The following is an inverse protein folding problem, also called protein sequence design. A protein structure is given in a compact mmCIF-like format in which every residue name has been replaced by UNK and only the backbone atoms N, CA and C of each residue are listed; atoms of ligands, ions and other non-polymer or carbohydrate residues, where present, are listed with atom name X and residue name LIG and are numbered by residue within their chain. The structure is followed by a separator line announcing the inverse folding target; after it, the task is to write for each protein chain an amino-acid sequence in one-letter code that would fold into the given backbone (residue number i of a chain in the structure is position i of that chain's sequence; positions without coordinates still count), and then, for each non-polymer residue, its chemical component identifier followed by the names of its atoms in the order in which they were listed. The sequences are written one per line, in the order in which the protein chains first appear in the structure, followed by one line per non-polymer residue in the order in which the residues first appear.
data_IF_539570906262
#
_entry.id   IF_539570906262
#
_cell.length_a   1.000
_cell.length_b   1.000
_cell.length_c   1.000
_cell.angle_alpha   90.00
_cell.angle_beta   90.00
_cell.angle_gamma   90.00
#
_symmetry.space_group_name_H-M   'P 1'
#
loop_
_entity.id
_entity.type
_entity.pdbx_description
1 polymer ?
#
# COMPACT_ATOMS: atom_id res chain seq x y z
N UNK A 1 36.11 19.41 20.27
CA UNK A 1 34.19 18.26 20.61
C UNK A 1 33.72 18.22 19.55
N UNK A 2 34.37 17.50 18.85
CA UNK A 2 33.71 17.27 17.03
C UNK A 2 32.26 16.73 17.08
N UNK A 3 31.31 17.66 16.40
CA UNK A 3 30.19 17.13 15.94
C UNK A 3 29.84 15.74 15.18
N UNK A 4 29.15 15.08 16.06
CA UNK A 4 29.02 13.61 15.93
C UNK A 4 27.46 13.35 15.34
N UNK A 5 27.02 14.25 15.37
CA UNK A 5 24.95 13.36 15.44
C UNK A 5 24.61 14.21 14.07
N UNK A 6 25.17 14.87 13.10
CA UNK A 6 24.11 15.90 12.24
C UNK A 6 22.88 15.44 11.53
N UNK A 7 23.09 14.14 11.59
CA UNK A 7 22.13 13.31 10.37
C UNK A 7 21.42 12.30 10.97
N UNK A 8 21.84 11.64 12.12
CA UNK A 8 20.90 9.77 12.70
C UNK A 8 19.38 10.18 11.82
N UNK A 9 19.29 8.74 11.66
CA UNK A 9 17.92 8.20 11.14
C UNK A 9 17.59 7.81 12.55
N UNK A 10 16.00 8.03 13.12
CA UNK A 10 15.82 7.13 14.45
C UNK A 10 14.43 6.67 13.96
N UNK A 11 14.04 5.45 13.86
CA UNK A 11 12.33 4.78 13.54
C UNK A 11 12.05 3.72 14.82
N UNK A 12 10.79 4.35 14.84
CA UNK A 12 10.18 4.02 16.60
C UNK A 12 8.66 2.98 15.55
N UNK A 13 8.91 1.58 15.98
CA UNK A 13 7.57 0.72 15.52
C UNK A 13 7.34 -0.56 16.60
N UNK A 14 5.83 -0.47 16.41
CA UNK A 14 5.30 -1.19 17.30
C UNK A 14 4.92 -2.48 16.85
N UNK A 15 5.30 -3.57 16.92
CA UNK A 15 5.08 -5.03 16.46
C UNK A 15 4.41 -6.02 17.39
N UNK A 16 3.08 -6.52 16.47
CA UNK A 16 2.02 -7.11 17.70
C UNK A 16 2.83 -8.94 17.65
N UNK A 17 3.91 -8.68 18.19
CA UNK A 17 4.83 -10.53 17.84
C UNK A 17 5.46 -10.28 19.22
N UNK A 18 6.09 -11.39 19.44
CA UNK A 18 7.11 -11.45 20.68
C UNK A 18 8.09 -11.02 20.22
N UNK A 19 9.50 -10.66 21.06
CA UNK A 19 10.78 -10.05 20.72
C UNK A 19 11.79 -11.07 19.93
N UNK A 20 11.17 -12.18 20.57
CA UNK A 20 12.26 -13.31 19.95
C UNK A 20 12.19 -14.12 18.82
N UNK A 21 10.27 -13.47 18.18
CA UNK A 21 10.10 -13.38 16.64
C UNK A 21 10.48 -12.37 15.78
N UNK A 22 10.38 -10.97 16.53
CA UNK A 22 10.41 -9.70 15.81
C UNK A 22 12.29 -9.75 15.77
N UNK A 23 12.89 -10.43 16.68
CA UNK A 23 14.43 -10.53 16.17
C UNK A 23 14.90 -11.27 15.22
N UNK A 24 14.13 -12.33 15.26
CA UNK A 24 14.31 -13.33 13.87
C UNK A 24 14.05 -12.96 12.78
N UNK A 25 13.22 -12.15 12.46
CA UNK A 25 12.67 -11.57 11.27
C UNK A 25 13.77 -10.93 10.80
N UNK A 26 14.74 -9.95 12.28
CA UNK A 26 16.14 -9.54 11.26
C UNK A 26 17.62 -10.60 11.22
N UNK A 27 17.59 -11.92 11.18
CA UNK A 27 18.79 -12.10 11.03
C UNK A 27 18.32 -13.63 10.13
N UNK A 28 16.91 -14.28 10.11
CA UNK A 28 17.14 -15.43 9.08
C UNK A 28 16.37 -14.91 8.04
N UNK A 29 17.42 -15.55 7.16
CA UNK A 29 17.20 -15.34 5.59
C UNK A 29 15.65 -15.21 4.75
N UNK A 30 15.07 -16.66 5.30
CA UNK A 30 13.23 -16.75 4.68
C UNK A 30 12.23 -15.64 5.10
N UNK A 31 12.78 -14.88 6.40
CA UNK A 31 11.86 -13.99 6.90
C UNK A 31 12.01 -12.70 6.30
N UNK A 32 13.50 -12.40 6.59
CA UNK A 32 14.43 -11.20 5.91
C UNK A 32 14.37 -11.15 4.64
N UNK A 33 13.58 -12.26 3.71
CA UNK A 33 13.49 -12.13 2.26
C UNK A 33 12.32 -11.62 1.94
N UNK A 34 11.22 -11.50 2.72
CA UNK A 34 10.13 -10.87 2.91
C UNK A 34 9.35 -9.64 2.92
N UNK A 35 10.09 -9.03 3.66
CA UNK A 35 10.36 -7.50 4.36
C UNK A 35 11.39 -6.23 4.03
N UNK A 36 12.62 -6.93 4.22
CA UNK A 36 13.68 -5.80 4.23
C UNK A 36 14.10 -5.77 2.70
N UNK A 37 12.76 -4.91 2.25
CA UNK A 37 12.93 -3.88 0.98
C UNK A 37 12.11 -2.55 0.76
N UNK A 38 11.53 -1.87 0.27
CA UNK A 38 10.80 -0.78 0.41
C UNK A 38 9.54 -1.88 -0.86
N UNK A 39 7.87 -1.48 -0.20
CA UNK A 39 6.35 -2.14 -1.27
C UNK A 39 7.00 -1.85 -2.55
N UNK A 40 6.80 -2.89 -3.00
CA UNK A 40 6.80 -2.88 -4.73
C UNK A 40 8.44 -3.66 -5.13
N UNK A 41 9.24 -3.86 -4.54
CA UNK A 41 10.29 -4.45 -4.21
C UNK A 41 10.31 -5.94 -3.98
N UNK A 42 11.41 -6.88 -4.43
CA UNK A 42 11.48 -8.13 -3.65
C UNK A 42 13.15 -8.15 -3.48
N UNK A 43 13.39 -9.45 -2.84
CA UNK A 43 14.47 -9.76 -2.11
C UNK A 43 14.92 -11.32 -2.73
N UNK A 44 15.54 -11.18 -4.27
CA UNK A 44 15.32 -12.55 -4.50
C UNK A 44 16.74 -13.61 -3.78
N UNK A 45 17.67 -12.39 -3.43
CA UNK A 45 19.24 -13.21 -2.58
C UNK A 45 19.17 -12.32 -1.37
N UNK A 46 19.17 -13.75 -0.30
CA UNK A 46 19.36 -12.83 1.40
C UNK A 46 20.63 -13.75 1.79
N UNK A 47 21.53 -13.67 2.19
CA UNK A 47 22.65 -14.52 3.07
C UNK A 47 23.19 -13.89 4.39
N UNK A 48 23.12 -14.89 5.57
CA UNK A 48 22.81 -14.23 7.14
C UNK A 48 23.98 -15.34 7.42
N UNK A 49 25.37 -14.67 7.91
CA UNK A 49 26.08 -15.60 9.11
C UNK A 49 25.70 -14.98 10.45
N UNK A 50 24.26 -15.30 11.00
CA UNK A 50 23.84 -14.73 12.60
C UNK A 50 24.63 -14.92 13.57
N UNK A 51 25.45 -14.04 13.97
CA UNK A 51 26.32 -13.85 15.05
C UNK A 51 26.99 -13.04 15.25
N UNK A 52 28.12 -12.65 16.12
CA UNK A 52 28.69 -11.50 15.91
C UNK A 52 30.20 -12.10 15.30
N UNK A 53 30.84 -10.33 15.08
CA UNK A 53 31.48 -10.91 13.63
C UNK A 53 30.74 -11.15 12.18
N UNK A 54 29.88 -11.66 11.86
CA UNK A 54 29.52 -12.33 11.16
C UNK A 54 28.73 -11.45 10.36
N UNK A 55 28.80 -12.18 8.85
CA UNK A 55 28.18 -10.91 7.46
C UNK A 55 26.80 -11.75 7.44
N UNK A 56 26.53 -10.13 6.42
CA UNK A 56 25.14 -10.89 5.57
C UNK A 56 25.27 -9.71 3.76
N UNK A 57 24.39 -10.49 3.31
CA UNK A 57 24.43 -9.54 1.95
C UNK A 57 22.77 -9.99 1.34
N UNK A 58 22.03 -9.02 1.09
CA UNK A 58 20.77 -8.53 0.85
C UNK A 58 20.94 -7.72 -0.84
N UNK A 59 20.44 -8.83 -1.79
CA UNK A 59 20.05 -8.39 -3.08
C UNK A 59 18.47 -8.17 -3.17
N UNK A 60 18.03 -6.38 -2.83
CA UNK A 60 16.92 -6.20 -3.15
C UNK A 60 16.79 -5.82 -4.69
N UNK A 61 15.51 -5.91 -5.21
CA UNK A 61 14.75 -5.91 -6.99
C UNK A 61 13.83 -5.01 -6.71
N UNK A 62 13.89 -3.90 -7.92
CA UNK A 62 12.85 -3.30 -8.36
C UNK A 62 12.01 -4.42 -9.23
N UNK A 63 10.74 -3.54 -9.83
CA UNK A 63 10.38 -4.17 -10.77
C UNK A 63 10.67 -4.00 -12.30
N UNK A 64 11.45 -2.71 -12.72
CA UNK A 64 12.04 -2.79 -13.72
C UNK A 64 13.55 -3.85 -13.64
N UNK A 65 13.09 -4.25 -12.88
CA UNK A 65 14.84 -5.55 -12.97
C UNK A 65 15.86 -4.97 -12.34
N UNK A 66 16.16 -3.60 -11.83
CA UNK A 66 17.48 -3.18 -11.32
C UNK A 66 17.29 -3.34 -10.01
N UNK A 67 18.37 -4.18 -9.40
CA UNK A 67 19.00 -4.47 -8.32
C UNK A 67 19.75 -3.63 -7.60
N UNK A 68 19.49 -3.27 -5.76
CA UNK A 68 20.40 -2.75 -5.42
C UNK A 68 21.21 -3.78 -4.21
N UNK A 69 22.01 -3.70 -4.01
CA UNK A 69 23.10 -4.80 -3.63
C UNK A 69 23.37 -4.28 -1.74
N UNK A 70 22.92 -4.37 -0.43
CA UNK A 70 23.67 -4.21 0.52
C UNK A 70 24.16 -5.42 1.39
N UNK A 71 25.04 -5.05 2.10
CA UNK A 71 25.80 -5.77 3.08
C UNK A 71 26.11 -5.06 4.27
N UNK A 72 26.80 -5.92 5.19
CA UNK A 72 27.61 -5.51 6.29
C UNK A 72 28.33 -6.63 7.39
N UNK A 73 28.25 -6.28 8.18
CA UNK A 73 28.78 -7.43 9.62
C UNK A 73 28.29 -7.02 10.82
N UNK A 74 28.08 -7.57 11.40
CA UNK A 74 27.18 -7.89 12.67
C UNK A 74 28.32 -7.36 13.71
N UNK A 75 27.98 -6.34 14.49
CA UNK A 75 29.16 -5.96 15.70
C UNK A 75 28.68 -6.31 17.11
N UNK A 76 27.53 -6.12 16.86
CA UNK A 76 26.49 -6.52 18.38
C UNK A 76 25.69 -7.89 17.97
N UNK A 77 25.76 -8.79 18.80
CA UNK A 77 24.62 -9.75 18.99
C UNK A 77 24.04 -10.21 20.02
N UNK A 78 22.88 -9.47 20.37
CA UNK A 78 22.40 -10.15 21.72
C UNK A 78 20.92 -10.84 21.38
N UNK A 79 20.46 -11.89 21.35
CA UNK A 79 19.31 -12.07 20.81
C UNK A 79 18.48 -12.12 22.79
N UNK A 80 17.19 -12.06 22.84
CA UNK A 80 16.75 -10.60 21.35
C UNK A 80 16.60 -9.58 21.69
N UNK A 81 16.97 -9.14 22.41
CA UNK A 81 17.64 -7.76 23.00
C UNK A 81 18.05 -6.92 22.00
N UNK A 82 19.20 -6.81 21.41
CA UNK A 82 19.99 -5.89 20.30
C UNK A 82 20.87 -6.43 19.65
N UNK A 83 20.81 -5.89 18.02
CA UNK A 83 21.41 -5.99 17.17
C UNK A 83 22.86 -4.74 16.85
N UNK A 84 23.50 -4.70 16.67
CA UNK A 84 24.61 -3.80 15.59
C UNK A 84 24.81 -4.26 14.64
N UNK A 85 24.99 -3.46 13.43
CA UNK A 85 25.51 -4.10 12.06
C UNK A 85 25.94 -2.89 11.15
N UNK A 86 26.97 -3.10 10.43
CA UNK A 86 27.57 -2.09 9.57
C UNK A 86 26.25 -2.23 8.52
N UNK A 87 25.62 -0.97 7.39
CA UNK A 87 25.13 -1.39 6.09
C UNK A 87 25.73 -0.56 5.22
N UNK A 88 26.29 -1.22 4.10
CA UNK A 88 26.88 -0.27 3.11
C UNK A 88 26.25 -1.34 1.76
N UNK A 89 25.60 0.14 0.73
CA UNK A 89 25.73 -0.31 -0.90
C UNK A 89 26.74 -0.95 -1.67
N UNK A 90 26.80 -1.61 -2.35
CA UNK A 90 28.02 -2.23 -3.15
C UNK A 90 28.30 -1.33 -4.44
N UNK A 91 26.95 -0.74 -5.17
CA UNK A 91 27.30 -0.11 -6.26
C UNK A 91 26.21 0.97 -6.08
N UNK A 92 25.01 0.55 -6.19
CA UNK A 92 24.01 1.79 -5.58
C UNK A 92 22.86 1.82 -5.05
N UNK A 93 22.76 3.51 -4.47
CA UNK A 93 22.13 3.51 -3.40
C UNK A 93 22.71 5.31 -2.60
N UNK A 94 24.35 4.70 -1.93
CA UNK A 94 25.54 5.62 -1.46
C UNK A 94 26.45 4.87 -1.55
N UNK A 95 27.65 5.02 -2.71
CA UNK A 95 28.41 4.20 -2.77
C UNK A 95 29.70 4.26 -1.92
N UNK A 96 30.01 3.88 -0.44
CA UNK A 96 31.20 3.60 -0.31
C UNK A 96 31.28 4.13 1.27
N UNK A 97 30.36 4.98 1.57
CA UNK A 97 30.23 5.28 3.13
C UNK A 97 29.65 3.84 3.69
N UNK A 98 30.43 3.20 4.81
CA UNK A 98 29.10 2.58 5.73
C UNK A 98 28.16 3.17 6.84
N UNK A 99 27.73 3.19 6.72
CA UNK A 99 26.37 3.27 8.15
C UNK A 99 26.40 2.48 9.11
N UNK A 100 26.31 2.60 10.54
CA UNK A 100 25.93 1.99 11.32
C UNK A 100 24.88 2.10 11.67
N UNK A 101 23.96 0.37 11.77
CA UNK A 101 22.47 0.54 12.36
C UNK A 101 22.05 -0.31 13.24
N UNK A 102 21.70 0.18 14.88
CA UNK A 102 21.36 -0.15 15.54
C UNK A 102 19.80 -0.50 16.18
N UNK A 103 19.50 -1.75 16.34
CA UNK A 103 18.09 -2.09 16.61
C UNK A 103 18.02 -2.72 18.11
N UNK A 104 17.10 -1.64 18.68
CA UNK A 104 17.11 -2.47 20.46
C UNK A 104 15.18 -3.13 19.98
N UNK A 105 15.32 -4.23 20.80
CA UNK A 105 13.87 -5.14 20.61
C UNK A 105 13.48 -4.95 22.12
N UNK A 106 12.27 -3.70 22.60
CA UNK A 106 11.58 -3.99 23.79
C UNK A 106 10.70 -4.36 23.99
N UNK A 107 10.36 -5.41 25.07
CA UNK A 107 9.30 -5.95 25.57
C UNK A 107 8.03 -4.98 25.88
N UNK A 108 6.93 -4.90 25.58
CA UNK A 108 5.54 -3.97 25.90
C UNK A 108 4.30 -4.80 25.65
N UNK A 109 3.44 -4.56 26.42
CA UNK A 109 1.89 -5.45 26.36
C UNK A 109 1.54 -5.32 25.06
N UNK A 110 1.28 -6.79 24.88
CA UNK A 110 0.86 -7.05 23.45
C UNK A 110 1.78 -6.98 22.38
N UNK A 111 3.38 -7.08 22.39
CA UNK A 111 4.06 -7.21 21.30
C UNK A 111 5.36 -6.65 21.62
N UNK A 112 6.51 -6.04 21.07
CA UNK A 112 7.74 -5.57 20.60
C UNK A 112 7.83 -4.01 20.38
N UNK A 113 8.16 -3.35 20.77
CA UNK A 113 8.48 -1.58 20.09
C UNK A 113 10.22 -2.07 19.74
N UNK A 114 10.17 -1.89 18.80
CA UNK A 114 11.36 -1.51 17.90
C UNK A 114 12.19 -0.29 17.83
N UNK A 115 13.64 -0.34 18.20
CA UNK A 115 13.78 1.45 17.93
C UNK A 115 15.37 1.11 16.77
N UNK A 116 15.30 1.32 16.19
CA UNK A 116 16.26 1.13 15.16
C UNK A 116 16.87 2.81 14.66
N UNK A 117 18.18 3.00 14.99
CA UNK A 117 18.64 3.77 14.69
C UNK A 117 19.68 3.82 13.41
N UNK A 118 19.87 4.49 12.79
CA UNK A 118 20.90 4.36 11.28
C UNK A 118 21.59 5.85 11.46
N UNK A 119 23.32 5.66 11.97
CA UNK A 119 23.96 6.82 11.84
C UNK A 119 25.53 6.69 10.99
N UNK A 120 25.68 7.67 10.42
CA UNK A 120 27.13 8.21 9.63
C UNK A 120 26.49 8.66 8.24
N UNK A 121 25.59 9.20 8.18
CA UNK A 121 25.08 9.60 6.49
C UNK A 121 25.91 10.65 6.81
N UNK A 122 26.66 11.11 5.17
CA UNK A 122 27.50 12.17 4.92
C UNK A 122 26.10 13.76 4.81
N UNK A 123 24.78 13.49 4.62
CA UNK A 123 24.19 14.65 4.30
C UNK A 123 22.30 14.16 4.90
N UNK A 124 21.45 15.12 4.78
CA UNK A 124 20.07 14.79 5.25
C UNK A 124 19.54 14.19 4.14
N UNK A 125 20.04 14.83 2.80
CA UNK A 125 19.04 14.21 2.02
C UNK A 125 19.33 12.47 1.65
N UNK A 126 20.14 11.76 1.85
CA UNK A 126 21.04 10.66 2.22
C UNK A 126 20.01 9.88 3.17
N UNK A 127 20.08 10.65 4.42
CA UNK A 127 19.31 10.43 5.74
C UNK A 127 17.51 10.28 5.40
N UNK A 128 17.06 10.61 4.44
CA UNK A 128 15.68 10.89 4.41
C UNK A 128 15.31 10.10 2.86
N UNK A 129 15.82 9.98 2.39
CA UNK A 129 16.07 8.60 1.38
C UNK A 129 16.05 7.01 2.16
N UNK A 130 16.94 7.15 3.24
CA UNK A 130 16.59 5.80 3.69
C UNK A 130 15.62 6.05 4.80
N UNK A 131 15.14 7.00 5.49
CA UNK A 131 13.61 7.40 6.11
C UNK A 131 12.77 6.49 5.39
N UNK A 132 12.05 6.85 4.15
CA UNK A 132 11.69 6.48 3.04
C UNK A 132 11.45 5.31 3.02
N UNK A 133 12.98 4.60 2.71
CA UNK A 133 13.33 2.91 2.24
C UNK A 133 12.75 2.00 3.51
N UNK A 134 13.88 2.63 4.81
CA UNK A 134 13.53 1.80 6.05
C UNK A 134 11.30 1.63 6.31
N UNK A 135 11.16 2.85 6.34
CA UNK A 135 10.01 3.18 6.92
C UNK A 135 8.96 2.46 6.52
N UNK A 136 8.94 2.22 4.29
CA UNK A 136 8.67 1.05 3.50
C UNK A 136 8.67 -0.12 4.14
N UNK A 137 9.71 -0.92 4.33
CA UNK A 137 9.99 -1.73 4.85
C UNK A 137 9.49 -2.02 6.39
N UNK A 138 10.00 -1.53 7.34
CA UNK A 138 8.91 -1.61 8.45
C UNK A 138 7.73 -1.94 8.65
N UNK A 139 7.03 -1.05 7.68
CA UNK A 139 6.03 -1.32 7.33
C UNK A 139 5.32 -3.22 6.66
N UNK A 140 6.13 -3.90 5.70
CA UNK A 140 6.13 -5.01 5.37
C UNK A 140 6.17 -5.87 6.31
N UNK A 141 7.69 -5.47 7.62
CA UNK A 141 7.58 -6.42 8.68
C UNK A 141 6.53 -6.22 9.62
N UNK A 142 5.83 -5.05 9.89
CA UNK A 142 4.95 -5.46 10.59
C UNK A 142 3.51 -6.04 10.55
N UNK A 143 3.35 -6.26 8.86
CA UNK A 143 2.20 -7.01 8.13
C UNK A 143 2.99 -8.24 8.33
N UNK A 144 3.95 -8.74 8.11
CA UNK A 144 4.33 -9.91 8.01
C UNK A 144 4.22 -10.95 9.47
N UNK A 145 4.99 -9.88 10.11
CA UNK A 145 4.17 -10.50 11.79
C UNK A 145 3.15 -10.10 12.39
N UNK A 146 2.10 -9.50 11.86
CA UNK A 146 0.61 -9.62 12.79
C UNK A 146 -0.15 -10.63 11.76
N UNK A 147 -0.26 -11.56 12.51
CA UNK A 147 -1.48 -12.85 12.13
C UNK A 147 -2.42 -12.53 12.49
N UNK A 148 -2.99 -11.30 13.12
CA UNK A 148 -4.66 -10.77 13.24
C UNK A 148 -4.97 -10.09 11.95
N UNK A 149 -3.81 -9.44 11.71
CA UNK A 149 -4.36 -8.23 10.51
C UNK A 149 -4.42 -7.02 11.46
N UNK A 150 -4.28 -6.81 12.50
CA UNK A 150 -4.36 -5.60 13.03
C UNK A 150 -3.48 -4.25 13.28
N UNK A 151 -2.62 -4.41 12.89
CA UNK A 151 -1.22 -3.62 12.37
C UNK A 151 -1.09 -3.16 11.66
N UNK A 152 -2.34 -3.22 10.23
CA UNK A 152 -2.24 -2.88 9.11
C UNK A 152 -1.93 -1.46 9.12
N UNK A 153 -0.82 -0.79 8.36
CA UNK A 153 -0.50 0.10 8.23
C UNK A 153 -1.68 0.87 7.29
N UNK A 154 -2.19 0.18 6.22
CA UNK A 154 -2.91 0.09 5.35
C UNK A 154 -4.39 0.63 6.12
N UNK A 155 -4.81 2.32 5.77
CA UNK A 155 -6.01 2.71 6.67
C UNK A 155 -7.07 3.41 5.08
N UNK A 156 -8.40 2.56 5.19
CA UNK A 156 -9.00 3.35 4.29
C UNK A 156 -10.25 4.36 4.85
N UNK A 157 -10.08 5.49 4.90
CA UNK A 157 -11.42 6.54 5.47
C UNK A 157 -12.24 6.25 4.27
N UNK A 158 -13.57 5.96 4.59
CA UNK A 158 -14.42 6.25 3.93
C UNK A 158 -16.09 5.80 4.50
N UNK A 159 -17.23 6.00 3.52
CA UNK A 159 -18.31 5.44 3.99
C UNK A 159 -18.47 3.99 3.28
N UNK A 160 -18.82 3.29 4.20
CA UNK A 160 -19.05 1.91 3.39
C UNK A 160 -19.81 1.63 2.34
N UNK A 161 -20.79 2.60 2.56
CA UNK A 161 -21.80 2.17 0.76
C UNK A 161 -21.30 3.07 -0.29
N UNK A 162 -19.98 3.87 -0.46
CA UNK A 162 -19.90 5.03 -0.93
C UNK A 162 -19.30 3.31 -2.19
N UNK A 163 -19.75 3.83 -3.58
CA UNK A 163 -19.57 2.82 -4.65
C UNK A 163 -17.57 2.87 -4.73
N UNK A 164 -16.99 3.91 -4.48
CA UNK A 164 -15.39 3.87 -4.49
C UNK A 164 -14.69 2.96 -3.63
N UNK A 165 -15.58 3.61 -2.30
CA UNK A 165 -14.93 2.86 -1.13
C UNK A 165 -15.22 1.40 -1.12
N UNK A 166 -16.28 0.56 -1.76
CA UNK A 166 -16.06 -0.27 -2.19
C UNK A 166 -15.16 -1.09 -3.05
N UNK A 167 -15.14 -0.10 -3.79
CA UNK A 167 -14.24 -0.75 -5.22
C UNK A 167 -12.64 -0.82 -4.49
N UNK A 168 -12.62 0.22 -3.30
CA UNK A 168 -11.11 0.06 -2.90
C UNK A 168 -11.18 -1.15 -1.95
N UNK A 169 -12.35 -1.76 -0.97
CA UNK A 169 -12.36 -2.86 -0.27
C UNK A 169 -12.25 -3.94 -1.44
N UNK A 170 -13.20 -3.92 -2.56
CA UNK A 170 -12.54 -5.45 -3.08
C UNK A 170 -11.33 -5.32 -3.80
N UNK A 171 -10.34 -4.37 -4.56
CA UNK A 171 -9.05 -4.37 -4.70
C UNK A 171 -8.08 -5.06 -3.94
N UNK A 172 -8.24 -4.55 -2.22
CA UNK A 172 -7.57 -5.15 -1.15
C UNK A 172 -7.74 -6.05 -1.00
N UNK A 173 -9.33 -6.70 -1.10
CA UNK A 173 -9.30 -8.26 -0.54
C UNK A 173 -9.22 -8.87 -1.69
N UNK A 174 -9.07 -9.07 -3.02
CA UNK A 174 -8.36 -9.31 -4.18
C UNK A 174 -6.82 -9.68 -4.08
N UNK A 175 -6.23 -8.70 -3.49
CA UNK A 175 -4.72 -8.47 -3.00
C UNK A 175 -4.65 -9.36 -2.00
N UNK A 176 -5.25 -9.66 -1.21
CA UNK A 176 -5.61 -10.23 0.63
C UNK A 176 -4.50 -9.03 1.47
N UNK A 177 -4.88 -8.25 0.76
CA UNK A 177 -3.84 -7.13 2.15
C UNK A 177 -5.09 -6.69 3.19
N UNK A 178 -4.47 -7.34 4.45
CA UNK A 178 -5.56 -7.03 5.45
C UNK A 178 -5.42 -4.78 5.62
N UNK A 179 -6.66 -4.47 6.23
CA UNK A 179 -6.87 -3.03 6.20
C UNK A 179 -7.28 -2.89 7.56
N UNK A 180 -7.52 -1.44 8.05
CA UNK A 180 -8.62 -1.02 8.57
C UNK A 180 -9.53 -0.06 8.21
N UNK A 181 -10.85 -0.57 8.07
CA UNK A 181 -12.10 0.92 7.49
C UNK A 181 -12.40 1.60 9.20
N UNK A 182 -12.17 2.85 8.57
CA UNK A 182 -12.72 3.61 9.45
C UNK A 182 -13.95 4.61 8.73
N UNK A 183 -14.84 4.60 9.10
CA UNK A 183 -15.93 5.27 8.44
C UNK A 183 -16.15 6.90 8.72
N UNK A 184 -15.91 7.28 7.61
CA UNK A 184 -15.85 8.96 7.41
C UNK A 184 -16.99 9.20 6.46
N UNK A 185 -17.94 10.26 6.55
CA UNK A 185 -18.57 10.88 6.08
C UNK A 185 -17.42 12.02 4.88
N UNK A 186 -17.59 12.23 3.53
CA UNK A 186 -17.36 12.95 2.82
C UNK A 186 -16.96 14.40 3.45
N UNK A 187 -16.11 14.92 3.45
CA UNK A 187 -15.67 16.39 3.63
C UNK A 187 -16.06 16.43 4.97
N UNK A 188 -15.72 15.80 6.24
CA UNK A 188 -14.99 16.12 7.06
C UNK A 188 -13.36 16.07 7.26
N UNK A 189 -13.25 16.68 8.42
CA UNK A 189 -11.78 16.79 8.66
C UNK A 189 -11.00 15.97 8.75
N UNK A 190 -10.89 14.61 8.46
CA UNK A 190 -9.88 13.48 8.73
C UNK A 190 -9.96 13.27 7.27
N UNK A 191 -10.58 13.51 6.35
CA UNK A 191 -11.16 13.14 4.88
C UNK A 191 -9.93 14.44 4.29
N UNK A 192 -10.36 15.19 4.49
CA UNK A 192 -9.71 16.85 4.62
C UNK A 192 -7.96 16.29 4.73
N UNK A 193 -7.94 15.95 5.64
CA UNK A 193 -6.28 15.31 6.24
C UNK A 193 -5.53 14.77 4.98
N UNK A 194 -6.30 13.86 3.98
CA UNK A 194 -5.69 13.35 2.93
C UNK A 194 -6.01 13.51 1.73
N UNK A 195 -7.68 13.51 1.04
CA UNK A 195 -8.12 14.28 0.46
C UNK A 195 -8.45 15.25 -0.32
N UNK A 196 -7.94 16.25 -0.85
CA UNK A 196 -7.89 17.82 -0.64
C UNK A 196 -9.39 18.32 -1.25
N UNK A 197 -9.83 17.33 -1.95
CA UNK A 197 -11.28 17.56 -2.66
C UNK A 197 -12.21 17.25 -1.30
N UNK A 198 -12.22 16.76 -0.36
CA UNK A 198 -12.91 16.04 0.62
C UNK A 198 -13.73 15.07 -0.36
N UNK A 199 -13.28 13.64 -0.84
CA UNK A 199 -14.22 12.78 -1.44
C UNK A 199 -13.82 12.10 -0.87
N UNK A 200 -14.31 10.80 -0.99
CA UNK A 200 -13.77 9.30 -0.17
C UNK A 200 -14.05 8.56 -1.53
N UNK A 201 -12.48 7.42 -1.47
CA UNK A 201 -11.95 7.02 -0.33
C UNK A 201 -10.94 7.90 -0.28
N UNK A 202 -10.13 7.72 1.30
CA UNK A 202 -8.85 8.75 1.27
C UNK A 202 -8.32 7.26 2.06
N UNK A 203 -7.06 7.18 1.69
CA UNK A 203 -5.95 5.97 2.21
C UNK A 203 -4.77 6.47 2.11
N UNK A 204 -4.37 5.45 3.27
CA UNK A 204 -2.80 5.52 4.09
C UNK A 204 -2.54 4.41 4.12
N UNK A 205 -1.07 4.71 4.28
CA UNK A 205 0.06 3.43 4.49
C UNK A 205 0.97 3.66 4.57
N UNK A 206 0.80 3.78 5.80
CA UNK A 206 1.97 4.79 7.33
C UNK A 206 2.40 6.02 6.37
N UNK A 207 2.88 6.36 5.86
CA UNK A 207 3.28 8.25 5.54
C UNK A 207 2.52 8.15 4.28
N UNK A 208 2.51 6.97 3.44
CA UNK A 208 2.05 7.48 1.79
C UNK A 208 0.69 7.04 2.07
N UNK A 209 0.07 9.20 1.42
CA UNK A 209 -1.11 8.51 2.17
C UNK A 209 -1.39 9.00 0.08
N UNK A 210 -3.02 8.80 -0.46
CA UNK A 210 -3.34 8.82 -1.80
C UNK A 210 -4.77 8.78 -1.56
N UNK A 211 -5.28 9.67 -2.40
CA UNK A 211 -6.64 10.03 -3.07
C UNK A 211 -7.09 9.33 -4.16
N UNK A 212 -7.87 9.17 -4.89
CA UNK A 212 -9.01 8.79 -6.08
C UNK A 212 -8.10 7.06 -6.43
N UNK A 213 -9.77 6.93 -6.62
CA UNK A 213 -9.79 5.16 -6.24
C UNK A 213 -8.73 4.55 -7.26
N UNK A 214 -8.51 5.10 -8.16
CA UNK A 214 -7.69 4.42 -9.86
C UNK A 214 -6.54 4.23 -9.38
N UNK A 215 -5.90 5.45 -8.72
CA UNK A 215 -4.13 5.91 -7.99
C UNK A 215 -4.11 4.59 -6.66
N UNK A 216 -5.39 4.48 -5.79
CA UNK A 216 -4.99 3.78 -4.71
C UNK A 216 -4.97 2.26 -5.32
N UNK A 217 -5.77 1.74 -5.96
CA UNK A 217 -5.92 0.48 -6.79
C UNK A 217 -4.48 0.31 -7.68
N UNK A 218 -4.24 1.06 -8.13
CA UNK A 218 -2.34 1.00 -8.68
C UNK A 218 -1.58 0.83 -7.99
N UNK A 219 -1.64 1.58 -6.83
CA UNK A 219 -0.56 1.22 -5.76
C UNK A 219 -0.47 -0.08 -4.97
N UNK A 220 -1.68 -0.44 -5.00
CA UNK A 220 -2.07 -1.29 -4.41
C UNK A 220 -1.84 -2.92 -5.40
N UNK A 221 -1.87 -2.63 -6.12
CA UNK A 221 -1.39 -3.74 -7.09
C UNK A 221 0.00 -3.74 -7.26
N UNK A 222 0.92 -2.62 -7.51
CA UNK A 222 2.20 -2.70 -7.42
C UNK A 222 2.93 -2.54 -5.95
N UNK A 223 2.26 -2.21 -4.98
CA UNK A 223 2.74 -2.29 -3.91
C UNK A 223 3.29 -3.59 -2.91
N UNK A 224 1.96 -4.70 -2.93
CA UNK A 224 1.43 -5.72 -2.60
C UNK A 224 1.81 -6.91 -3.15
N UNK A 225 2.10 -8.07 -2.56
CA UNK A 225 1.86 -9.39 -3.41
C UNK A 225 0.60 -9.49 -3.72
N UNK A 226 0.10 -10.93 -4.68
CA UNK A 226 -1.04 -11.13 -4.95
C UNK A 226 -1.37 -11.41 -6.44
N UNK A 227 -2.58 -11.19 -6.49
CA UNK A 227 -2.87 -11.47 -8.29
C UNK A 227 -3.05 -10.19 -8.48
N UNK A 228 -2.89 -9.80 -10.02
CA UNK A 228 -2.83 -8.65 -10.58
C UNK A 228 -4.05 -7.98 -10.85
N UNK A 229 -4.24 -6.75 -10.77
CA UNK A 229 -5.51 -6.03 -10.64
C UNK A 229 -5.04 -5.32 -11.78
N UNK A 230 -4.05 -5.31 -12.75
CA UNK A 230 -4.41 -4.41 -14.07
C UNK A 230 -3.38 -5.15 -14.92
N UNK A 231 -3.72 -5.55 -15.96
CA UNK A 231 -3.57 -6.46 -17.36
C UNK A 231 -1.86 -6.34 -17.83
N UNK A 232 -1.67 -7.36 -18.43
CA UNK A 232 -0.44 -7.39 -18.15
C UNK A 232 0.47 -6.87 -19.81
N UNK A 233 -0.55 -6.74 -20.97
CA UNK A 233 -0.21 -6.06 -22.10
C UNK A 233 -0.08 -4.67 -21.98
N UNK A 234 0.57 -3.91 -22.93
CA UNK A 234 0.09 -1.92 -22.66
C UNK A 234 -0.98 -2.28 -23.76
N UNK A 235 -1.60 -2.74 -24.51
CA UNK A 235 -2.55 -2.55 -25.08
C UNK A 235 -3.87 -2.93 -23.98
N UNK A 236 -3.68 -4.13 -22.98
CA UNK A 236 -4.99 -4.78 -22.35
C UNK A 236 -4.90 -3.81 -21.03
N UNK A 237 -4.10 -2.77 -20.46
CA UNK A 237 -3.68 -2.16 -19.51
C UNK A 237 -4.68 -0.98 -19.96
N UNK A 238 -4.12 -0.25 -21.49
CA UNK A 238 -5.29 0.92 -21.48
C UNK A 238 -6.63 0.62 -21.79
N UNK A 239 -7.13 -0.70 -22.36
CA UNK A 239 -8.37 -1.06 -22.31
C UNK A 239 -9.21 -1.52 -20.91
N UNK A 240 -8.17 -1.70 -20.03
CA UNK A 240 -8.83 -1.26 -18.06
C UNK A 240 -8.74 0.01 -18.17
N UNK A 241 -7.87 0.86 -18.54
CA UNK A 241 -8.23 2.45 -18.11
C UNK A 241 -9.15 3.13 -18.41
N UNK A 242 -9.32 2.54 -19.92
CA UNK A 242 -10.37 3.28 -20.94
C UNK A 242 -11.95 2.45 -20.05
N UNK A 243 -12.00 1.67 -19.40
CA UNK A 243 -13.17 1.24 -19.00
C UNK A 243 -13.49 1.89 -17.63
N UNK A 244 -12.53 1.86 -17.01
CA UNK A 244 -12.72 2.86 -15.42
C UNK A 244 -12.42 4.32 -15.64
N UNK A 245 -12.05 5.13 -16.58
CA UNK A 245 -12.83 5.76 -17.20
C UNK A 245 -13.94 6.18 -18.04
N UNK A 246 -14.43 5.44 -18.71
CA UNK A 246 -15.79 5.29 -18.84
C UNK A 246 -16.42 4.97 -17.94
N UNK A 247 -16.53 4.30 -17.13
CA UNK A 247 -17.39 4.11 -15.69
C UNK A 247 -17.22 5.51 -14.97
N UNK A 248 -16.17 6.25 -14.67
CA UNK A 248 -16.20 7.07 -13.75
C UNK A 248 -17.15 8.29 -14.83
N UNK A 249 -16.80 8.40 -16.09
CA UNK A 249 -17.60 9.67 -16.94
C UNK A 249 -18.87 9.92 -16.93
N UNK A 250 -19.41 8.38 -17.72
CA UNK A 250 -20.43 8.33 -17.95
C UNK A 250 -21.78 7.38 -16.85
N UNK A 251 -21.03 6.32 -16.69
CA UNK A 251 -22.38 5.21 -15.72
C UNK A 251 -22.19 5.44 -14.50
N UNK A 252 -21.31 6.41 -13.96
CA UNK A 252 -22.05 6.43 -12.48
C UNK A 252 -22.60 7.98 -12.51
N UNK A 253 -22.18 8.73 -13.41
CA UNK A 253 -23.34 10.22 -13.37
C UNK A 253 -24.60 9.51 -13.78
N UNK A 254 -25.10 8.79 -14.27
CA UNK A 254 -26.24 7.92 -14.86
C UNK A 254 -26.71 6.97 -14.04
N UNK A 255 -25.94 5.84 -13.63
CA UNK A 255 -26.73 5.00 -12.35
C UNK A 255 -26.49 4.70 -11.34
N UNK A 256 -25.37 5.77 -10.77
CA UNK A 256 -25.48 5.83 -9.08
C UNK A 256 -25.98 7.64 -8.97
N UNK A 257 -25.41 8.71 -9.43
CA UNK A 257 -25.82 10.04 -9.10
C UNK A 257 -27.36 10.38 -9.51
N UNK A 258 -27.57 10.13 -10.47
CA UNK A 258 -29.03 10.13 -11.05
C UNK A 258 -30.10 9.33 -10.61
N UNK A 259 -29.41 8.59 -10.51
CA UNK A 259 -30.49 7.40 -10.24
C UNK A 259 -30.37 6.56 -8.69
N UNK A 260 -29.22 6.14 -8.53
CA UNK A 260 -29.48 5.86 -7.05
C UNK A 260 -29.71 6.97 -5.96
N UNK A 261 -28.50 7.94 -5.82
CA UNK A 261 -28.72 8.95 -5.06
C UNK A 261 -29.96 10.15 -5.28
N UNK A 262 -30.44 9.68 -5.79
CA UNK A 262 -31.57 10.55 -5.84
C UNK A 262 -32.84 9.87 -5.32
N UNK A 263 -33.06 8.51 -4.83
CA UNK A 263 -33.87 8.08 -3.97
C UNK A 263 -33.25 7.67 -2.33
N UNK A 264 -31.88 7.66 -2.54
CA UNK A 264 -31.06 7.53 -0.72
C UNK A 264 -30.92 8.91 -0.20
N UNK A 265 -30.81 10.18 -1.47
CA UNK A 265 -30.76 11.69 -0.50
C UNK A 265 -31.85 12.29 -1.77
N UNK A 266 -32.74 12.40 -1.54
CA UNK A 266 -33.97 12.97 -2.13
C UNK A 266 -33.94 14.28 -2.77
N UNK A 267 -34.24 15.10 -3.87
CA UNK A 267 -33.54 16.48 -4.30
C UNK A 267 -34.60 17.04 -4.79
N UNK A 268 -35.62 16.64 -4.95
CA UNK A 268 -37.10 16.81 -5.55
C UNK A 268 -37.89 17.79 -4.56
N UNK A 269 -38.99 17.68 -4.82
CA UNK A 269 -40.20 18.76 -4.25
C UNK A 269 -40.53 17.78 -2.67
N UNK A 270 -40.48 18.69 -1.91
CA UNK A 270 -41.31 17.93 -0.91
C UNK A 270 -40.14 16.79 0.02
N UNK A 271 -38.99 16.81 -0.90
CA UNK A 271 -38.06 15.71 0.17
C UNK A 271 -38.01 14.17 -1.10
N UNK A 272 -38.79 14.66 -1.94
CA UNK A 272 -38.98 13.11 -2.69
C UNK A 272 -38.27 13.49 -3.69
N UNK A 273 -37.65 11.66 -3.96
CA UNK A 273 -36.64 11.84 -5.38
C UNK A 273 -37.46 12.38 -6.75
N UNK A 274 -36.49 13.07 -6.78
CA UNK A 274 -36.84 13.61 -9.04
C UNK A 274 -37.38 12.47 -9.83
N UNK A 275 -38.39 12.56 -9.88
CA UNK A 275 -39.07 11.23 -11.29
C UNK A 275 -38.61 11.93 -12.41
N UNK A 276 -38.47 13.34 -13.14
CA UNK A 276 -37.68 13.72 -14.34
C UNK A 276 -36.35 12.92 -14.35
N UNK A 277 -35.73 13.63 -13.14
CA UNK A 277 -34.12 13.21 -13.02
C UNK A 277 -34.24 11.61 -13.31
N UNK A 278 -34.84 10.62 -12.52
CA UNK A 278 -34.85 9.32 -12.57
C UNK A 278 -35.18 8.94 -13.75
N UNK A 279 -36.48 9.06 -14.70
CA UNK A 279 -36.83 8.50 -15.51
C UNK A 279 -36.04 9.11 -16.80
N UNK A 280 -35.40 9.89 -17.13
CA UNK A 280 -34.18 10.35 -17.99
C UNK A 280 -33.22 9.11 -17.42
N UNK A 281 -32.78 9.43 -16.49
CA UNK A 281 -31.95 8.35 -16.17
C UNK A 281 -32.19 6.76 -16.80
N UNK A 282 -33.10 6.36 -16.48
CA UNK A 282 -33.52 4.96 -16.55
C UNK A 282 -33.60 4.70 -18.21
N UNK A 283 -33.90 5.39 -18.90
CA UNK A 283 -33.99 5.95 -20.68
C UNK A 283 -32.26 5.57 -21.08
N UNK A 284 -31.70 6.20 -20.22
CA UNK A 284 -30.17 6.15 -20.54
C UNK A 284 -29.57 5.32 -20.75
N UNK A 285 -29.45 4.47 -19.07
CA UNK A 285 -28.91 3.70 -18.51
C UNK A 285 -29.10 2.09 -19.43
N UNK A 286 -30.45 1.78 -20.18
CA UNK A 286 -30.76 0.78 -20.87
C UNK A 286 -29.27 0.73 -22.39
N UNK A 287 -29.09 1.79 -22.57
CA UNK A 287 -27.88 1.95 -23.90
C UNK A 287 -26.65 1.84 -23.07
N UNK A 288 -26.43 2.13 -22.02
CA UNK A 288 -24.95 2.20 -21.09
C UNK A 288 -24.83 0.43 -20.74
N UNK A 289 -26.36 -0.19 -20.60
CA UNK A 289 -26.38 -1.67 -20.38
C UNK A 289 -25.87 -2.49 -21.52
N UNK A 290 -26.84 -2.20 -22.50
CA UNK A 290 -26.17 -2.88 -23.93
C UNK A 290 -24.62 -2.82 -24.14
N UNK A 291 -24.49 -1.57 -23.82
CA UNK A 291 -22.73 -1.32 -24.45
C UNK A 291 -21.65 -2.52 -23.39
N UNK A 292 -22.45 -2.19 -22.13
CA UNK A 292 -21.47 -3.65 -20.98
C UNK A 292 -21.88 -5.02 -21.70
N UNK A 293 -23.31 -5.41 -22.43
CA UNK A 293 -23.63 -6.81 -22.60
C UNK A 293 -22.52 -6.86 -23.51
N UNK A 294 -22.46 -6.22 -24.83
CA UNK A 294 -21.18 -6.02 -25.41
C UNK A 294 -20.40 -6.33 -25.48
N UNK A 295 -19.95 -5.79 -24.43
CA UNK A 295 -18.25 -5.76 -23.49
C UNK A 295 -17.96 -7.26 -23.23
N UNK A 296 -19.21 -7.34 -22.59
CA UNK A 296 -18.87 -9.22 -22.02
C UNK A 296 -19.24 -10.56 -22.71
N UNK A 297 -19.89 -10.40 -23.95
CA UNK A 297 -20.17 -11.15 -24.71
C UNK A 297 -19.19 -11.90 -25.77
N UNK A 298 -17.51 -11.23 -25.72
CA UNK A 298 -16.10 -11.47 -26.04
C UNK A 298 -15.21 -11.84 -25.39
N UNK A 299 -15.61 -11.64 -24.14
CA UNK A 299 -14.54 -11.55 -22.64
C UNK A 299 -15.36 -11.86 -21.02
N UNK A 300 -14.10 -12.67 -20.47
CA UNK A 300 -15.35 -12.92 -19.46
C UNK A 300 -14.92 -11.51 -18.28
N UNK A 301 -14.25 -10.91 -18.81
CA UNK A 301 -13.95 -9.79 -17.84
C UNK A 301 -13.95 -8.17 -19.07
N UNK A 302 -14.00 -7.21 -18.33
CA UNK A 302 -14.72 -5.83 -19.22
C UNK A 302 -12.86 -5.62 -19.77
N UNK A 303 -12.10 -6.37 -18.90
CA UNK A 303 -10.19 -5.64 -20.13
C UNK A 303 -9.61 -7.06 -20.69
N UNK A 304 -10.73 -8.24 -20.09
CA UNK A 304 -9.88 -9.29 -20.71
C UNK A 304 -10.03 -10.72 -20.12
N UNK A 305 -9.44 -11.82 -19.93
CA UNK A 305 -9.77 -12.87 -19.47
C UNK A 305 -9.68 -13.10 -17.71
N UNK A 306 -9.24 -12.26 -17.43
CA UNK A 306 -9.31 -12.13 -15.83
C UNK A 306 -9.59 -10.60 -15.52
N UNK A 307 -10.04 -10.93 -13.95
CA UNK A 307 -10.62 -9.66 -13.05
C UNK A 307 -9.56 -8.81 -13.35
N UNK A 308 -9.81 -7.49 -13.27
CA UNK A 308 -9.09 -5.98 -13.30
C UNK A 308 -10.08 -4.77 -12.64
N UNK A 309 -9.28 -3.95 -12.54
CA UNK A 309 -9.78 -2.62 -11.60
C UNK A 309 -10.84 -2.00 -12.31
N UNK A 310 -11.48 -2.47 -13.87
CA UNK A 310 -12.22 -2.13 -14.60
C UNK A 310 -13.39 -2.63 -14.07
N UNK A 311 -13.39 -4.23 -13.93
CA UNK A 311 -14.29 -4.31 -12.84
C UNK A 311 -14.68 -4.39 -11.65
N UNK A 312 -13.84 -4.35 -11.07
CA UNK A 312 -13.76 -3.23 -9.62
C UNK A 312 -14.88 -2.11 -9.64
N UNK A 313 -14.24 -1.01 -10.46
CA UNK A 313 -15.24 0.05 -10.60
C UNK A 313 -16.56 -0.60 -10.77
N UNK A 314 -16.60 -1.43 -11.65
CA UNK A 314 -18.41 -1.48 -11.90
C UNK A 314 -19.08 -2.12 -10.65
N UNK A 315 -18.98 -3.22 -10.73
CA UNK A 315 -19.18 -4.30 -10.04
C UNK A 315 -20.09 -3.39 -8.53
N UNK A 316 -19.59 -2.39 -7.85
CA UNK A 316 -20.47 -1.85 -7.38
C UNK A 316 -21.81 -0.93 -7.70
N UNK A 317 -21.94 -0.63 -8.65
CA UNK A 317 -22.76 0.02 -9.82
C UNK A 317 -23.97 -0.85 -10.11
N UNK A 318 -23.35 -1.82 -10.40
CA UNK A 318 -24.21 -2.97 -10.78
C UNK A 318 -25.01 -3.37 -9.34
#
# INVERSE_FOLDING_TARGET
MSDGTAHDLTLIRFIRAPRERVFDAFVQAPLVSRWMCPRGMSVPEAQFDARAGGRFRVTMQARNGARFVAGGSYREFVRPEKLVYGWRWEARGMPGAETSIAVAFIERAAGTEIRMTQSGFPDAAARDTHEEGWGSSLNQLCDLLDERGQAATVVLLGDPRSSYVRTARMGLAEKGVKYTLQPHAPHTPEIFAVHPFGRVPAFRDGRVMLFETSAILRYVDEAFPGPSLVPGTVRDRARCEQWVSAINAYIDGTMVRRYVLQYLFPKGAGGQPDRAVIDASVKEMAGQLAILDRAYRGNDYLAGKALSMADLFLAPIL
#
